data_IF_665667108507
#
_entry.id   IF_665667108507
#
_cell.length_a   1.000
_cell.length_b   1.000
_cell.length_c   1.000
_cell.angle_alpha   90.00
_cell.angle_beta   90.00
_cell.angle_gamma   90.00
#
_symmetry.space_group_name_H-M   'P 1'
#
loop_
_entity.id
_entity.type
_entity.pdbx_description
1 polymer ?
#
# COMPACT_ATOMS: atom_id res chain seq x y z
N UNK A 1 21.09 21.68 7.21
CA UNK A 1 20.77 21.37 8.53
C UNK A 1 19.20 21.34 8.28
N UNK A 2 19.20 19.60 8.56
CA UNK A 2 17.62 19.52 8.01
C UNK A 2 16.74 19.38 9.24
N UNK A 3 15.71 20.43 8.99
CA UNK A 3 14.85 20.55 10.18
C UNK A 3 13.95 19.53 10.57
N UNK A 4 14.41 18.45 11.14
CA UNK A 4 13.63 17.37 11.68
C UNK A 4 12.36 17.87 12.24
N UNK A 5 11.35 18.23 11.85
CA UNK A 5 9.78 18.08 12.54
C UNK A 5 9.70 17.23 13.24
N UNK A 6 9.39 17.75 14.38
CA UNK A 6 9.27 16.46 15.83
C UNK A 6 8.01 15.84 15.72
N UNK A 7 8.00 14.72 15.93
CA UNK A 7 6.67 13.82 15.93
C UNK A 7 5.80 13.94 17.10
N UNK A 8 4.56 14.88 16.83
CA UNK A 8 3.95 14.97 18.03
C UNK A 8 3.34 13.98 18.33
N UNK A 9 3.43 13.87 19.85
CA UNK A 9 3.11 13.05 20.59
C UNK A 9 2.58 13.06 21.93
N UNK A 10 0.76 13.51 21.58
CA UNK A 10 -0.23 13.55 22.57
C UNK A 10 -0.56 13.05 23.75
N UNK A 11 -0.75 13.04 24.90
CA UNK A 11 -1.01 12.76 25.87
C UNK A 11 -2.61 11.85 25.08
N UNK A 12 -2.52 10.71 25.85
CA UNK A 12 -4.26 10.04 25.14
C UNK A 12 -5.60 10.47 25.84
N UNK A 13 -5.25 11.35 26.93
CA UNK A 13 -6.58 12.64 27.90
C UNK A 13 -6.10 13.91 26.89
N UNK A 14 -5.38 14.30 25.74
CA UNK A 14 -5.53 15.49 25.26
C UNK A 14 -6.42 15.21 24.26
N UNK A 15 -7.55 16.27 23.71
CA UNK A 15 -8.27 16.79 23.32
C UNK A 15 -8.42 16.39 21.87
N UNK A 16 -6.98 16.87 21.23
CA UNK A 16 -6.76 16.38 19.86
C UNK A 16 -6.16 14.97 19.62
N UNK A 17 -6.33 14.21 20.84
CA UNK A 17 -4.83 12.63 20.57
C UNK A 17 -5.53 12.26 19.15
N UNK A 18 -6.36 11.74 18.92
CA UNK A 18 -7.29 10.99 17.70
C UNK A 18 -6.72 11.74 16.34
N UNK A 19 -6.89 13.09 16.52
CA UNK A 19 -6.78 13.79 15.05
C UNK A 19 -5.48 13.61 14.58
N UNK A 20 -4.45 13.82 15.88
CA UNK A 20 -3.28 13.89 15.92
C UNK A 20 -2.76 12.64 15.65
N UNK A 21 -2.79 11.67 16.41
CA UNK A 21 -2.23 10.12 16.08
C UNK A 21 -3.11 9.50 14.42
N UNK A 22 -4.32 9.95 14.42
CA UNK A 22 -4.77 9.51 12.66
C UNK A 22 -4.05 10.21 11.85
N UNK A 23 -3.34 11.32 12.10
CA UNK A 23 -2.83 12.44 10.93
C UNK A 23 -1.17 11.60 10.44
N UNK A 24 -1.12 11.08 9.60
CA UNK A 24 0.06 10.73 8.98
C UNK A 24 1.07 11.16 9.01
N UNK A 25 2.52 10.57 9.75
CA UNK A 25 3.79 11.49 9.91
C UNK A 25 5.04 10.86 8.72
N UNK A 26 5.43 11.62 8.26
CA UNK A 26 6.79 11.55 7.07
C UNK A 26 8.32 11.44 7.88
N UNK A 27 8.91 10.87 7.46
CA UNK A 27 8.65 9.40 7.15
C UNK A 27 7.66 8.67 8.12
N UNK A 28 6.74 8.00 7.21
CA UNK A 28 5.97 6.88 7.97
C UNK A 28 6.20 5.68 8.30
N UNK A 29 7.47 5.15 8.43
CA UNK A 29 8.91 4.43 8.75
C UNK A 29 10.16 4.85 8.56
N UNK A 30 11.07 3.87 9.81
CA UNK A 30 12.29 4.15 9.21
C UNK A 30 12.83 2.58 8.92
N UNK A 31 14.18 2.36 7.65
CA UNK A 31 14.17 1.35 7.48
C UNK A 31 14.32 0.60 8.40
N UNK A 32 14.29 -0.89 8.38
CA UNK A 32 14.67 -1.90 9.45
C UNK A 32 15.54 -2.16 8.89
N UNK A 33 16.75 -2.32 10.21
CA UNK A 33 17.89 -2.68 10.02
C UNK A 33 18.31 -4.20 10.04
N UNK A 34 19.55 -4.66 9.55
CA UNK A 34 20.04 -5.63 9.81
C UNK A 34 18.95 -7.07 10.55
N UNK A 35 19.32 -6.62 11.98
CA UNK A 35 18.95 -6.82 13.44
C UNK A 35 18.01 -7.27 13.60
N UNK A 36 16.85 -6.20 13.05
CA UNK A 36 15.33 -6.00 12.92
C UNK A 36 14.83 -7.38 11.61
N UNK A 37 15.53 -7.16 10.74
CA UNK A 37 15.31 -8.39 9.55
C UNK A 37 15.66 -9.97 10.44
N UNK A 38 16.55 -9.73 10.96
CA UNK A 38 17.32 -11.77 11.41
C UNK A 38 16.20 -11.51 12.51
N UNK A 39 15.55 -10.76 13.37
CA UNK A 39 14.84 -11.02 14.32
C UNK A 39 13.24 -11.52 13.80
N UNK A 40 13.25 -11.26 12.61
CA UNK A 40 11.71 -11.69 11.81
C UNK A 40 11.85 -12.63 11.42
N UNK A 41 13.16 -12.75 10.96
CA UNK A 41 13.64 -14.28 10.09
C UNK A 41 13.48 -15.32 11.13
N UNK A 42 13.87 -15.03 12.41
CA UNK A 42 14.04 -16.20 13.33
C UNK A 42 12.77 -16.65 13.85
N UNK A 43 11.44 -15.42 13.71
CA UNK A 43 10.64 -15.58 14.66
C UNK A 43 9.59 -16.18 13.40
N UNK A 44 10.01 -16.00 12.01
CA UNK A 44 9.03 -16.58 10.66
C UNK A 44 9.87 -17.88 10.96
N UNK A 45 10.83 -18.82 10.71
CA UNK A 45 11.22 -19.52 10.90
C UNK A 45 10.64 -20.65 11.99
N UNK A 46 10.62 -20.05 13.23
CA UNK A 46 9.84 -20.53 14.43
C UNK A 46 8.35 -21.23 14.06
N UNK A 47 8.02 -20.18 13.52
CA UNK A 47 6.85 -20.16 13.06
C UNK A 47 6.26 -21.81 12.04
N UNK A 48 7.34 -21.73 10.79
CA UNK A 48 7.03 -22.50 10.03
C UNK A 48 7.82 -23.77 10.41
N UNK A 49 8.69 -23.53 11.24
CA UNK A 49 8.67 -25.19 11.54
C UNK A 49 8.09 -25.93 12.19
N UNK A 50 7.73 -24.84 13.45
CA UNK A 50 6.23 -25.56 14.22
C UNK A 50 5.12 -26.20 13.79
N UNK A 51 4.73 -25.49 12.34
CA UNK A 51 3.83 -25.84 10.94
C UNK A 51 3.73 -27.46 10.33
N UNK A 52 5.68 -27.25 10.02
CA UNK A 52 5.99 -28.11 9.20
C UNK A 52 6.03 -29.99 10.21
N UNK A 53 6.59 -29.62 11.45
CA UNK A 53 6.41 -30.68 12.23
C UNK A 53 5.15 -31.01 12.64
N UNK A 54 4.03 -30.32 12.51
CA UNK A 54 2.79 -30.57 12.71
C UNK A 54 1.68 -31.44 11.55
N UNK A 55 2.64 -30.99 10.22
CA UNK A 55 1.88 -31.56 8.93
C UNK A 55 3.25 -32.36 8.76
N UNK A 56 4.14 -32.96 8.64
CA UNK A 56 4.73 -33.91 8.50
C UNK A 56 4.63 -35.20 8.96
N UNK A 57 4.21 -36.26 8.00
CA UNK A 57 4.20 -37.44 8.13
C UNK A 57 5.10 -38.03 8.83
N UNK A 58 6.43 -37.71 8.86
CA UNK A 58 7.37 -38.44 9.84
C UNK A 58 7.40 -37.97 11.33
N UNK A 59 7.07 -36.88 11.41
CA UNK A 59 6.60 -36.44 12.82
C UNK A 59 5.77 -36.81 13.41
N UNK A 60 4.06 -36.98 12.85
CA UNK A 60 3.51 -37.54 13.12
C UNK A 60 3.49 -39.17 13.39
N UNK A 61 4.36 -40.10 12.75
CA UNK A 61 4.65 -41.09 13.15
C UNK A 61 5.73 -41.34 14.10
N UNK A 62 6.49 -40.68 14.68
CA UNK A 62 7.14 -40.27 15.56
C UNK A 62 6.43 -40.09 17.05
N UNK A 63 5.71 -39.16 16.96
CA UNK A 63 4.79 -38.49 18.12
C UNK A 63 3.45 -39.81 18.31
N UNK A 64 3.18 -40.94 17.50
CA UNK A 64 2.09 -41.58 17.64
C UNK A 64 3.10 -42.73 17.87
N UNK A 65 4.13 -42.89 17.67
CA UNK A 65 5.26 -44.29 18.56
C UNK A 65 5.51 -43.43 19.60
N UNK A 66 5.28 -42.71 20.52
CA UNK A 66 5.95 -41.55 21.39
C UNK A 66 7.35 -41.74 21.35
N UNK A 67 7.92 -41.42 20.14
CA UNK A 67 9.64 -41.37 20.05
C UNK A 67 10.11 -40.02 20.41
N UNK A 68 10.98 -39.49 20.47
CA UNK A 68 11.24 -38.25 20.38
C UNK A 68 11.75 -37.83 19.37
N UNK A 69 11.23 -36.76 18.61
CA UNK A 69 12.07 -36.14 17.22
C UNK A 69 12.50 -34.85 17.41
N UNK A 70 14.28 -35.01 17.15
CA UNK A 70 15.53 -34.65 17.32
C UNK A 70 15.70 -33.38 15.77
N UNK A 71 16.51 -32.67 16.16
CA UNK A 71 17.31 -32.19 15.34
C UNK A 71 18.04 -32.90 13.74
N UNK A 72 18.34 -33.87 14.10
CA UNK A 72 18.58 -35.03 13.30
C UNK A 72 17.53 -35.50 12.22
N UNK A 73 16.54 -35.62 13.14
CA UNK A 73 14.81 -35.85 12.01
C UNK A 73 14.35 -34.70 11.42
N UNK A 74 14.74 -33.57 11.94
CA UNK A 74 14.42 -32.47 11.12
C UNK A 74 15.00 -32.25 9.69
N UNK A 75 16.17 -32.39 9.69
CA UNK A 75 16.96 -32.55 8.45
C UNK A 75 16.72 -33.31 6.96
N UNK A 76 15.44 -34.59 7.87
CA UNK A 76 15.26 -35.52 7.34
C UNK A 76 14.10 -34.93 5.35
N UNK A 77 14.50 -35.67 4.57
CA UNK A 77 13.84 -35.15 3.24
C UNK A 77 12.82 -34.80 2.86
N UNK A 78 11.44 -35.49 3.54
CA UNK A 78 10.16 -35.77 3.45
C UNK A 78 9.78 -34.25 4.90
N UNK A 79 10.67 -34.03 5.78
CA UNK A 79 10.62 -32.64 6.81
C UNK A 79 10.56 -31.73 6.78
N UNK A 80 11.90 -31.98 5.42
CA UNK A 80 12.18 -30.29 4.21
C UNK A 80 11.43 -30.24 3.58
N UNK A 81 10.45 -30.96 2.83
CA UNK A 81 9.52 -31.05 2.04
C UNK A 81 8.32 -30.54 2.81
N UNK A 82 7.87 -30.72 4.04
CA UNK A 82 7.11 -30.02 5.29
C UNK A 82 7.39 -28.83 5.42
N UNK A 83 8.13 -28.59 5.85
CA UNK A 83 9.25 -26.91 5.51
C UNK A 83 8.91 -25.90 4.71
N UNK A 84 9.08 -26.87 3.52
CA UNK A 84 9.09 -26.07 2.01
C UNK A 84 7.12 -25.43 1.66
N UNK A 85 6.00 -26.83 2.53
CA UNK A 85 4.73 -26.20 2.33
C UNK A 85 4.75 -25.37 3.43
N UNK A 86 5.14 -25.31 4.65
CA UNK A 86 4.70 -24.30 5.63
C UNK A 86 5.09 -23.12 4.94
N UNK A 87 6.16 -22.84 4.17
CA UNK A 87 6.95 -21.40 3.62
C UNK A 87 5.81 -21.16 2.92
N UNK A 88 5.43 -22.05 1.75
CA UNK A 88 4.37 -21.63 1.07
C UNK A 88 2.96 -20.83 2.00
N UNK A 89 2.84 -21.74 2.83
CA UNK A 89 1.79 -21.39 3.57
C UNK A 89 1.76 -20.01 4.47
N UNK A 90 3.02 -19.75 4.72
CA UNK A 90 3.23 -18.06 5.62
C UNK A 90 3.38 -17.51 4.48
N UNK A 91 3.81 -17.35 3.54
CA UNK A 91 4.13 -16.91 2.17
C UNK A 91 2.31 -16.35 1.88
N UNK A 92 1.30 -17.12 1.72
CA UNK A 92 -0.27 -16.62 1.36
C UNK A 92 -0.87 -15.74 3.02
N UNK A 93 -0.40 -16.20 3.74
CA UNK A 93 -0.40 -15.32 5.19
C UNK A 93 -0.16 -14.17 5.22
N UNK A 94 1.16 -13.85 4.44
CA UNK A 94 1.58 -12.55 4.23
C UNK A 94 0.81 -11.39 3.26
N UNK A 95 0.10 -12.18 2.33
CA UNK A 95 -0.81 -11.65 1.26
C UNK A 95 -1.90 -11.52 1.97
N UNK A 96 -2.81 -12.62 2.74
CA UNK A 96 -3.64 -11.95 3.59
C UNK A 96 -3.86 -10.96 5.10
N UNK A 97 -2.35 -10.58 5.57
CA UNK A 97 -1.92 -9.68 6.26
C UNK A 97 -1.82 -8.43 5.90
N UNK A 98 -1.17 -8.27 4.61
CA UNK A 98 -1.09 -7.22 3.90
C UNK A 98 -2.29 -6.55 3.56
N UNK A 99 -3.34 -7.25 2.68
CA UNK A 99 -4.33 -6.78 2.58
C UNK A 99 -5.36 -5.96 3.88
N UNK A 100 -5.06 -6.61 4.60
CA UNK A 100 -5.70 -6.42 5.95
C UNK A 100 -5.35 -4.51 6.13
N UNK A 101 -3.91 -5.01 6.32
CA UNK A 101 -3.18 -3.65 6.68
C UNK A 101 -3.05 -2.38 5.85
N UNK A 102 -3.49 -3.00 4.46
CA UNK A 102 -3.69 -2.08 3.53
C UNK A 102 -5.28 -1.46 3.66
N UNK A 103 -5.88 -2.03 3.97
CA UNK A 103 -7.18 -1.53 4.11
C UNK A 103 -7.44 -1.00 5.09
N UNK A 104 -6.52 -1.12 6.33
CA UNK A 104 -6.43 -0.28 7.64
C UNK A 104 -6.10 1.56 7.31
N UNK A 105 -4.63 1.36 6.82
CA UNK A 105 -3.90 2.37 6.71
C UNK A 105 -5.04 2.89 5.10
N UNK A 106 -5.33 2.83 3.63
CA UNK A 106 -6.45 3.39 3.02
C UNK A 106 -7.79 3.71 3.24
N UNK A 107 -8.19 3.32 4.63
CA UNK A 107 -9.08 3.91 5.43
C UNK A 107 -8.95 4.83 6.33
N UNK A 108 -7.74 4.66 6.56
CA UNK A 108 -6.96 5.67 7.56
C UNK A 108 -6.47 7.44 6.73
N UNK A 109 -6.44 7.30 5.37
CA UNK A 109 -6.20 8.47 4.93
C UNK A 109 -5.08 8.17 3.81
N UNK A 110 -4.74 7.02 3.87
CA UNK A 110 -3.05 6.43 3.03
C UNK A 110 -3.58 6.20 1.57
N UNK A 111 -2.86 6.91 0.33
CA UNK A 111 -2.98 6.70 -0.71
C UNK A 111 -2.16 5.47 -1.60
N UNK A 112 -2.77 4.97 -2.69
CA UNK A 112 -2.01 3.71 -3.26
C UNK A 112 -0.73 3.73 -3.61
N UNK A 113 -0.08 4.87 -3.85
CA UNK A 113 1.56 5.37 -3.70
C UNK A 113 2.03 5.33 -2.37
N UNK A 114 1.83 5.68 -1.30
CA UNK A 114 2.02 5.25 0.11
C UNK A 114 1.92 4.09 0.55
N UNK A 115 0.84 3.30 0.18
CA UNK A 115 0.89 1.65 0.24
C UNK A 115 1.61 1.20 -0.66
N UNK A 116 1.96 1.33 -1.56
CA UNK A 116 3.53 0.76 -2.31
C UNK A 116 4.22 1.29 -2.74
N UNK A 117 4.47 2.55 -1.69
CA UNK A 117 6.20 2.55 -1.36
C UNK A 117 6.27 1.96 0.44
N UNK A 118 5.27 1.64 0.86
CA UNK A 118 5.73 0.34 1.88
C UNK A 118 5.77 -0.70 1.53
N UNK A 119 5.09 -1.39 0.40
CA UNK A 119 5.15 -2.40 -0.33
C UNK A 119 6.26 -3.00 -0.62
N UNK A 120 7.62 -2.22 -0.83
CA UNK A 120 8.50 -2.98 -1.85
C UNK A 120 8.94 -1.99 -2.40
N UNK A 121 8.63 -0.78 -2.12
CA UNK A 121 8.89 0.03 -3.14
C UNK A 121 7.82 0.08 -4.92
N UNK A 122 6.49 -1.06 -4.64
CA UNK A 122 5.67 -1.06 -6.15
C UNK A 122 5.09 0.11 -6.32
N UNK A 123 4.72 0.29 -7.91
CA UNK A 123 3.99 1.47 -7.96
C UNK A 123 3.07 1.42 -8.16
N UNK A 124 2.13 2.95 -8.05
CA UNK A 124 0.54 3.04 -7.66
C UNK A 124 -0.37 1.88 -8.24
N UNK A 125 -0.28 1.91 -9.66
CA UNK A 125 -1.43 1.45 -10.19
C UNK A 125 -1.07 -0.30 -9.76
N UNK A 126 0.55 -0.67 -9.67
CA UNK A 126 0.18 -2.16 -8.64
C UNK A 126 -0.28 -2.46 -7.85
N UNK A 127 0.27 -1.16 -6.86
CA UNK A 127 -1.06 -1.11 -5.50
C UNK A 127 -2.69 -1.42 -5.30
N UNK A 128 -3.11 -0.64 -6.85
CA UNK A 128 -3.96 -0.70 -6.83
C UNK A 128 -4.77 -1.70 -7.25
N UNK A 129 -4.20 -2.33 -8.05
CA UNK A 129 -4.58 -4.07 -8.43
C UNK A 129 -4.02 -4.94 -7.72
N UNK A 130 -3.43 -4.47 -6.74
CA UNK A 130 -3.29 -5.89 -5.63
C UNK A 130 -4.55 -5.36 -4.58
N UNK A 131 -4.87 -4.07 -4.24
CA UNK A 131 -5.66 -3.99 -3.07
C UNK A 131 -6.65 -3.17 -3.70
N UNK A 132 -7.87 -3.43 -4.40
CA UNK A 132 -9.12 -2.40 -5.11
C UNK A 132 -9.97 -1.69 -4.59
N UNK A 133 -10.07 -2.21 -3.23
CA UNK A 133 -10.69 -1.81 -2.29
C UNK A 133 -9.75 -1.48 -0.96
N UNK A 134 -8.82 -1.33 -0.70
CA UNK A 134 -8.14 -1.04 0.32
C UNK A 134 -8.55 0.84 0.54
N UNK A 135 -8.29 1.74 -0.60
CA UNK A 135 -8.55 3.12 -0.28
C UNK A 135 -10.31 3.66 -0.77
N UNK A 136 -10.53 3.93 0.14
CA UNK A 136 -12.22 4.05 -0.40
C UNK A 136 -12.22 4.82 -1.02
N UNK A 137 -13.81 5.49 -2.63
CA UNK A 137 -13.66 6.18 -3.46
C UNK A 137 -13.90 7.45 -2.50
N UNK A 138 -13.70 8.00 -3.19
CA UNK A 138 -13.81 9.79 -3.01
C UNK A 138 -15.07 10.17 -3.22
N UNK A 139 -15.62 10.96 -2.69
CA UNK A 139 -17.26 11.03 -3.21
C UNK A 139 -17.15 12.46 -3.16
N UNK A 140 -17.19 12.69 -4.73
CA UNK A 140 -17.41 14.16 -4.74
C UNK A 140 -18.55 14.84 -4.29
N UNK A 141 -18.26 16.20 -3.66
CA UNK A 141 -19.66 16.68 -3.49
C UNK A 141 -20.09 17.49 -4.38
N UNK A 142 -18.66 18.09 -4.78
CA UNK A 142 -18.99 19.21 -6.26
C UNK A 142 -17.83 18.60 -6.76
N UNK A 143 -18.24 19.05 -8.82
CA UNK A 143 -17.61 18.39 -9.71
C UNK A 143 -17.49 19.69 -10.69
N UNK A 144 -16.30 20.27 -11.05
CA UNK A 144 -16.50 21.24 -12.27
C UNK A 144 -15.42 20.44 -13.35
N UNK A 145 -16.34 20.54 -14.56
CA UNK A 145 -16.34 19.90 -15.43
C UNK A 145 -15.17 21.31 -16.49
N UNK A 146 -13.66 20.52 -16.89
CA UNK A 146 -12.91 21.41 -17.90
C UNK A 146 -12.65 20.72 -19.24
N UNK A 147 -13.02 21.49 -19.95
CA UNK A 147 -12.41 21.25 -20.86
C UNK A 147 -11.16 21.67 -21.69
N UNK A 148 -9.95 21.04 -22.24
CA UNK A 148 -9.02 22.29 -22.68
C UNK A 148 -8.13 21.30 -23.51
N UNK A 149 -7.70 21.86 -24.61
CA UNK A 149 -6.54 21.03 -25.18
C UNK A 149 -7.08 19.50 -26.16
N UNK A 150 -8.81 19.34 -26.34
CA UNK A 150 -8.93 18.87 -26.99
C UNK A 150 -9.19 17.22 -25.74
N UNK A 151 -8.74 17.52 -24.77
CA UNK A 151 -9.34 16.53 -23.57
C UNK A 151 -9.97 17.00 -22.43
N UNK A 152 -10.21 16.33 -21.82
CA UNK A 152 -11.35 16.57 -20.48
C UNK A 152 -11.11 16.34 -19.09
N UNK A 153 -11.54 17.20 -18.58
CA UNK A 153 -11.06 17.12 -16.80
C UNK A 153 -12.25 17.60 -15.85
N UNK A 154 -12.83 16.57 -14.82
CA UNK A 154 -13.55 17.29 -13.98
C UNK A 154 -12.37 17.07 -12.55
N UNK A 155 -13.27 18.03 -11.87
CA UNK A 155 -11.83 19.19 -10.69
C UNK A 155 -13.69 18.41 -9.65
N UNK A 156 -12.70 18.18 -8.48
CA UNK A 156 -13.71 17.01 -7.65
C UNK A 156 -12.82 17.81 -6.13
N UNK A 157 -14.00 18.29 -5.19
CA UNK A 157 -13.94 18.19 -4.09
C UNK A 157 -14.39 17.36 -3.13
N UNK A 158 -13.71 16.83 -2.21
CA UNK A 158 -14.15 15.84 -1.03
C UNK A 158 -13.81 16.97 0.35
N UNK A 159 -15.05 16.76 0.63
CA UNK A 159 -15.73 17.66 1.96
C UNK A 159 -15.62 16.81 2.79
N UNK A 160 -14.91 15.84 3.35
CA UNK A 160 -14.01 15.15 4.06
C UNK A 160 -13.04 15.59 4.53
N UNK A 161 -11.42 15.49 3.65
CA UNK A 161 -10.48 16.35 3.62
C UNK A 161 -10.42 17.68 3.67
N UNK A 162 -11.44 18.15 3.23
CA UNK A 162 -11.38 19.57 2.24
C UNK A 162 -10.23 19.98 1.46
N UNK A 163 -9.99 18.97 0.11
CA UNK A 163 -8.86 19.23 -0.38
C UNK A 163 -9.98 18.63 -2.10
N UNK A 164 -8.92 19.09 -2.87
CA UNK A 164 -9.04 19.14 -4.45
C UNK A 164 -8.62 18.09 -5.20
N UNK A 165 -8.93 17.71 -5.86
CA UNK A 165 -8.74 16.38 -7.06
C UNK A 165 -9.13 16.44 -8.33
N UNK A 166 -8.36 16.07 -9.44
CA UNK A 166 -9.08 15.61 -10.13
C UNK A 166 -9.12 14.20 -10.88
N UNK A 167 -9.81 14.12 -12.25
CA UNK A 167 -9.66 13.02 -13.50
C UNK A 167 -9.88 13.39 -14.43
N UNK A 168 -8.14 13.29 -15.43
CA UNK A 168 -8.38 14.01 -16.73
C UNK A 168 -7.95 13.10 -17.81
N UNK A 169 -8.79 12.93 -19.37
CA UNK A 169 -8.72 11.74 -20.25
C UNK A 169 -7.92 13.45 -21.47
N UNK A 170 -6.54 12.85 -21.41
CA UNK A 170 -5.78 13.47 -22.49
C UNK A 170 -6.79 13.57 -24.24
N UNK A 171 -6.38 14.49 -25.12
CA UNK A 171 -7.15 14.34 -26.21
C UNK A 171 -6.03 12.46 -26.96
N UNK A 172 -5.02 12.28 -26.10
CA UNK A 172 -4.26 10.73 -26.96
C UNK A 172 -5.21 10.37 -26.22
N UNK A 173 -6.04 9.52 -25.56
CA UNK A 173 -6.15 9.20 -24.53
C UNK A 173 -6.33 8.24 -23.27
N UNK A 174 -5.15 9.37 -23.15
CA UNK A 174 -4.06 8.92 -21.39
C UNK A 174 -4.56 9.36 -20.59
N UNK A 175 -4.98 8.85 -19.64
CA UNK A 175 -5.66 9.11 -18.46
C UNK A 175 -4.93 9.25 -17.22
N UNK A 176 -5.26 10.33 -16.43
CA UNK A 176 -4.82 10.40 -14.90
C UNK A 176 -5.86 10.67 -13.89
N UNK A 177 -5.57 10.23 -13.06
CA UNK A 177 -6.54 10.59 -11.62
C UNK A 177 -5.17 10.64 -10.24
N UNK A 178 -5.57 12.59 -10.07
CA UNK A 178 -4.62 13.15 -8.82
C UNK A 178 -5.35 12.41 -7.46
N UNK A 179 -4.13 12.86 -6.68
CA UNK A 179 -4.25 12.89 -5.43
C UNK A 179 -5.40 14.17 -4.97
N UNK A 180 -6.29 13.63 -3.75
CA UNK A 180 -6.93 14.88 -2.75
C UNK A 180 -5.68 15.57 -2.05
N UNK A 181 -5.23 16.32 -2.74
CA UNK A 181 -4.15 17.06 -1.51
C UNK A 181 -3.74 18.53 -2.06
N UNK A 182 -4.80 18.85 -3.03
CA UNK A 182 -4.85 20.44 -3.51
C UNK A 182 -5.96 21.26 -2.69
N UNK A 183 -4.55 22.32 -2.05
CA UNK A 183 -6.07 23.23 -1.29
C UNK A 183 -6.64 24.23 -1.63
N UNK A 184 -7.11 24.07 -3.01
CA UNK A 184 -8.06 24.86 -3.86
C UNK A 184 -8.44 24.21 -4.77
N UNK A 185 -9.71 24.70 -5.49
CA UNK A 185 -9.61 24.11 -6.78
C UNK A 185 -8.87 24.63 -8.59
N UNK A 186 -8.41 26.13 -7.77
CA UNK A 186 -7.47 26.73 -8.39
C UNK A 186 -6.09 25.90 -9.31
N UNK A 187 -5.27 25.28 -8.13
CA UNK A 187 -4.54 24.50 -7.81
C UNK A 187 -4.83 22.99 -8.62
N UNK A 188 -5.93 22.29 -8.28
CA UNK A 188 -6.50 20.99 -8.64
C UNK A 188 -6.54 21.59 -10.68
N UNK A 189 -7.38 22.89 -11.01
CA UNK A 189 -7.62 23.14 -12.50
C UNK A 189 -6.06 23.25 -12.98
N UNK A 190 -5.18 24.06 -12.51
CA UNK A 190 -4.12 24.38 -12.75
C UNK A 190 -2.83 22.78 -13.33
N UNK A 191 -3.43 21.89 -12.04
CA UNK A 191 -2.32 20.77 -12.56
C UNK A 191 -3.21 19.53 -13.68
N UNK A 192 -4.46 19.61 -13.83
CA UNK A 192 -5.25 18.91 -14.65
C UNK A 192 -5.02 19.53 -16.57
N UNK A 193 -4.98 21.24 -16.24
CA UNK A 193 -4.57 21.49 -17.60
C UNK A 193 -3.07 21.29 -18.03
N UNK A 194 -1.75 21.37 -16.99
CA UNK A 194 -0.92 20.85 -17.20
C UNK A 194 -0.80 19.56 -17.99
N UNK A 195 -1.42 18.58 -17.49
CA UNK A 195 -2.02 16.78 -17.68
C UNK A 195 -2.01 17.63 -19.53
N UNK A 196 -3.60 17.96 -19.29
CA UNK A 196 -3.97 18.20 -20.63
C UNK A 196 -3.50 18.85 -22.40
N UNK A 197 -2.44 19.51 -21.45
CA UNK A 197 -1.36 20.26 -22.35
C UNK A 197 -0.68 19.34 -22.88
N UNK A 198 0.09 18.57 -21.97
CA UNK A 198 0.90 17.52 -22.35
C UNK A 198 0.50 16.60 -23.79
N UNK A 199 -0.70 15.70 -23.14
CA UNK A 199 -1.88 15.15 -23.84
C UNK A 199 -1.72 15.45 -24.83
N UNK A 200 -2.16 17.15 -25.62
CA UNK A 200 -2.70 17.36 -26.62
C UNK A 200 -2.17 16.92 -28.36
N UNK A 201 -3.15 16.30 -28.78
CA UNK A 201 -2.76 15.92 -30.18
C UNK A 201 -1.88 16.99 -31.04
N UNK A 202 -0.80 16.85 -31.58
CA UNK A 202 -0.47 17.97 -32.64
C UNK A 202 -1.45 18.28 -33.18
N UNK A 203 -1.95 19.46 -33.76
CA UNK A 203 -2.63 20.21 -34.74
C UNK A 203 -2.32 19.31 -36.25
N UNK A 204 -2.97 18.64 -37.46
CA UNK A 204 -2.41 18.56 -38.00
C UNK A 204 -2.45 19.61 -39.50
N UNK A 205 -0.83 19.35 -40.00
CA UNK A 205 -0.74 20.57 -40.65
C UNK A 205 -1.59 20.94 -41.87
N UNK A 206 -2.46 22.23 -41.68
CA UNK A 206 -3.15 23.39 -42.54
C UNK A 206 -2.90 22.56 -44.13
N UNK A 207 -3.44 21.60 -44.83
CA UNK A 207 -3.41 21.34 -46.24
C UNK A 207 -3.53 22.21 -47.32
N UNK A 208 -3.24 23.07 -48.01
CA UNK A 208 -3.23 24.18 -48.99
C UNK A 208 -3.56 23.57 -50.42
#
# INVERSE_FOLDING_TARGET
MDDVKAIPTPDRSDENFWATVLTPVDPAWNEPVDDDTFAMDEQLLAAVRSLAERISTRALAYRTAGKPFDAALMAAPDVQLAMLRSLYEAKQSVDRLAESAATVAGRGGSNYAQLGAAWGGIKRQSARLKWPHAVPKKTASESIPLHYAGGDAVIHHDPGADAWWYTATGADLGEDESEAVHGTSAEAIARATEFLLTHARPTPPATT
#
